data_IF_672188236654
#
_entry.id   IF_672188236654
#
_cell.length_a   1.000
_cell.length_b   1.000
_cell.length_c   1.000
_cell.angle_alpha   90.00
_cell.angle_beta   90.00
_cell.angle_gamma   90.00
#
_symmetry.space_group_name_H-M   'P 1'
#
loop_
_entity.id
_entity.type
_entity.pdbx_description
1 polymer ?
#
# COMPACT_ATOMS: atom_id res chain seq x y z
N UNK A 1 -7.50 14.44 8.24
CA UNK A 1 -8.98 13.69 7.16
C UNK A 1 -9.67 14.99 7.05
N UNK A 2 -9.70 15.74 8.02
CA UNK A 2 -10.93 16.93 8.01
C UNK A 2 -10.24 17.98 6.51
N UNK A 3 -9.07 18.22 6.71
CA UNK A 3 -8.81 19.11 5.64
C UNK A 3 -9.47 18.44 4.18
N UNK A 4 -9.67 17.19 3.51
CA UNK A 4 -9.44 16.56 2.52
C UNK A 4 -11.16 16.73 2.50
N UNK A 5 -11.70 16.30 3.22
CA UNK A 5 -13.14 16.60 3.17
C UNK A 5 -14.01 18.04 3.52
N UNK A 6 -12.97 19.51 3.68
CA UNK A 6 -13.44 20.23 3.59
C UNK A 6 -12.75 21.46 2.15
N UNK A 7 -11.89 20.17 1.44
CA UNK A 7 -11.87 20.70 -0.15
C UNK A 7 -12.62 20.19 -1.08
N UNK A 8 -13.02 18.52 -0.79
CA UNK A 8 -13.75 18.28 -1.39
C UNK A 8 -15.20 19.08 -1.79
N UNK A 9 -16.20 19.32 -0.44
CA UNK A 9 -17.28 19.75 0.42
C UNK A 9 -16.96 21.35 -0.83
N UNK A 10 -16.06 22.14 -0.40
CA UNK A 10 -15.96 23.36 -0.91
C UNK A 10 -15.66 23.39 -2.37
N UNK A 11 -14.86 22.27 -3.51
CA UNK A 11 -15.11 22.25 -5.00
C UNK A 11 -16.54 21.84 -5.55
N UNK A 12 -17.60 21.04 -4.59
CA UNK A 12 -18.71 20.49 -4.76
C UNK A 12 -19.59 22.00 -4.86
N UNK A 13 -19.74 22.91 -3.68
CA UNK A 13 -20.52 24.06 -3.60
C UNK A 13 -19.73 24.62 -4.46
N UNK A 14 -18.61 24.85 -5.44
CA UNK A 14 -18.47 25.85 -6.63
C UNK A 14 -18.65 24.94 -7.82
N UNK A 15 -19.21 23.95 -7.98
CA UNK A 15 -19.71 23.37 -9.06
C UNK A 15 -18.21 22.95 -9.66
N UNK A 16 -17.28 22.61 -9.15
CA UNK A 16 -15.99 22.06 -10.02
C UNK A 16 -16.30 21.03 -10.06
N UNK A 17 -15.94 20.81 -11.85
CA UNK A 17 -16.09 19.79 -12.47
C UNK A 17 -15.92 17.93 -11.73
N UNK A 18 -16.71 17.56 -11.78
CA UNK A 18 -16.19 15.94 -11.04
C UNK A 18 -15.07 14.78 -11.38
N UNK A 19 -14.61 15.26 -12.81
CA UNK A 19 -13.27 14.67 -12.87
C UNK A 19 -12.24 15.17 -12.10
N UNK A 20 -12.16 16.78 -11.91
CA UNK A 20 -11.48 17.23 -11.56
C UNK A 20 -11.37 17.09 -9.51
N UNK A 21 -12.99 17.09 -8.94
CA UNK A 21 -12.67 16.67 -7.63
C UNK A 21 -11.89 15.18 -7.56
N UNK A 22 -12.78 14.48 -8.53
CA UNK A 22 -11.67 12.91 -8.47
C UNK A 22 -10.22 12.89 -8.29
N UNK A 23 -9.39 13.60 -9.41
CA UNK A 23 -8.07 13.57 -9.38
C UNK A 23 -7.48 14.33 -8.41
N UNK A 24 -8.48 15.41 -7.78
CA UNK A 24 -7.40 15.99 -6.56
C UNK A 24 -7.75 14.98 -5.64
N UNK A 25 -8.69 14.34 -5.58
CA UNK A 25 -8.68 13.44 -4.08
C UNK A 25 -8.09 12.12 -4.37
N UNK A 26 -7.62 11.94 -5.41
CA UNK A 26 -6.77 10.35 -5.59
C UNK A 26 -5.31 10.92 -5.40
N UNK A 27 -4.92 12.16 -5.91
CA UNK A 27 -3.48 12.60 -5.66
C UNK A 27 -3.24 12.95 -4.15
N UNK A 28 -4.14 14.03 -3.42
CA UNK A 28 -4.43 14.21 -2.19
C UNK A 28 -4.02 12.28 -1.10
N UNK A 29 -4.80 11.82 -1.25
CA UNK A 29 -4.72 10.50 -0.74
C UNK A 29 -3.21 9.70 -1.12
N UNK A 30 -2.62 9.70 -2.34
CA UNK A 30 -1.53 9.06 -2.83
C UNK A 30 -0.71 10.14 -1.77
N UNK A 31 -0.55 10.99 -1.51
CA UNK A 31 0.34 12.03 -1.08
C UNK A 31 0.41 11.40 0.52
N UNK A 32 -0.86 11.42 1.43
CA UNK A 32 -0.79 11.19 2.42
C UNK A 32 -0.31 9.87 2.55
N UNK A 33 -0.53 8.94 1.80
CA UNK A 33 0.14 7.46 1.96
C UNK A 33 1.69 7.74 1.80
N UNK A 34 1.96 8.24 0.96
CA UNK A 34 3.38 8.31 0.79
C UNK A 34 4.16 9.36 2.16
N UNK A 35 3.39 9.82 2.65
CA UNK A 35 4.05 11.06 3.45
C UNK A 35 4.46 10.28 5.40
N UNK A 36 2.60 9.24 4.94
CA UNK A 36 2.74 8.18 6.17
C UNK A 36 3.56 7.20 6.40
N UNK A 37 3.95 6.67 4.75
CA UNK A 37 4.78 5.98 4.18
C UNK A 37 6.64 6.29 5.26
N UNK A 38 6.86 7.53 4.56
CA UNK A 38 7.89 8.41 4.93
C UNK A 38 8.27 8.26 6.36
N UNK A 39 7.46 8.66 7.29
CA UNK A 39 7.32 9.03 8.47
C UNK A 39 7.37 7.61 8.92
N UNK A 40 6.61 6.63 8.77
CA UNK A 40 7.16 5.40 9.69
C UNK A 40 8.57 5.03 9.41
N UNK A 41 9.13 4.82 7.97
CA UNK A 41 10.54 4.80 7.83
C UNK A 41 11.54 5.76 8.65
N UNK A 42 11.52 6.75 8.38
CA UNK A 42 12.27 7.00 9.19
C UNK A 42 12.26 7.11 10.79
N UNK A 43 11.10 6.48 11.14
CA UNK A 43 11.36 6.07 12.82
C UNK A 43 11.79 4.59 12.74
N UNK A 44 12.04 3.78 11.74
CA UNK A 44 12.36 2.84 11.54
C UNK A 44 13.55 2.16 10.35
N UNK A 45 14.60 2.44 10.91
CA UNK A 45 15.84 2.27 9.61
C UNK A 45 15.81 1.06 9.08
N UNK A 46 14.82 0.00 9.81
CA UNK A 46 15.09 -1.22 9.18
C UNK A 46 14.05 -1.93 8.36
N UNK A 47 13.16 -1.19 7.66
CA UNK A 47 12.61 -1.60 6.45
C UNK A 47 13.25 -0.77 5.20
N UNK A 48 13.02 -1.94 4.44
CA UNK A 48 14.09 -1.80 2.53
C UNK A 48 12.45 -1.34 1.88
N UNK A 49 11.73 -2.29 1.98
CA UNK A 49 10.88 -1.63 1.16
C UNK A 49 8.98 -1.80 1.62
N UNK A 50 8.55 -1.17 0.98
CA UNK A 50 6.82 -1.18 0.73
C UNK A 50 6.47 -2.04 0.09
N UNK A 51 5.57 -3.04 0.87
CA UNK A 51 4.24 -3.53 0.07
C UNK A 51 2.88 -2.99 -0.53
N UNK A 52 2.46 -2.99 -1.37
CA UNK A 52 1.14 -2.15 -1.62
C UNK A 52 0.15 -3.60 -1.65
N UNK A 53 -0.69 -3.61 -1.11
CA UNK A 53 -1.88 -4.74 -1.36
C UNK A 53 -2.85 -4.18 -0.60
N UNK A 54 -4.28 -5.02 -1.03
CA UNK A 54 -5.81 -4.48 -0.09
C UNK A 54 -6.40 -4.37 -1.48
N UNK A 55 -7.64 -4.59 -1.62
CA UNK A 55 -8.65 -4.27 -2.61
C UNK A 55 -8.37 -2.76 -3.42
N UNK A 56 -8.14 -1.47 -2.46
CA UNK A 56 -8.52 -0.50 -2.60
C UNK A 56 -7.11 -0.15 -4.20
N UNK A 57 -6.18 -0.79 -3.75
CA UNK A 57 -5.10 -0.49 -5.14
C UNK A 57 -5.14 -1.49 -6.65
N UNK A 58 -6.55 -2.15 -6.47
CA UNK A 58 -7.26 -2.35 -7.70
C UNK A 58 -7.71 -1.09 -8.51
N UNK A 59 -7.74 -0.04 -7.91
CA UNK A 59 -7.83 1.31 -8.49
C UNK A 59 -6.80 1.88 -9.21
N UNK A 60 -6.57 1.40 -10.83
CA UNK A 60 -5.13 2.12 -11.13
C UNK A 60 -4.75 3.36 -11.22
N UNK A 61 -5.90 4.31 -10.73
CA UNK A 61 -5.39 5.90 -10.55
C UNK A 61 -4.54 5.66 -9.97
N UNK A 62 -4.94 5.68 -8.04
CA UNK A 62 -4.31 5.21 -6.83
C UNK A 62 -2.89 4.66 -7.10
N UNK A 63 -3.45 3.31 -7.44
CA UNK A 63 -2.26 2.51 -7.01
C UNK A 63 -1.02 3.45 -8.41
N UNK A 64 -0.90 3.72 -9.56
CA UNK A 64 -0.13 4.61 -10.40
C UNK A 64 0.59 5.74 -9.58
N UNK A 65 -0.52 6.08 -9.07
CA UNK A 65 0.07 8.15 -8.42
C UNK A 65 1.21 7.16 -6.89
N UNK A 66 0.65 6.17 -6.12
CA UNK A 66 1.30 5.99 -5.20
C UNK A 66 2.97 5.36 -5.31
N UNK A 67 2.72 4.56 -6.28
CA UNK A 67 4.01 3.83 -6.98
C UNK A 67 4.91 4.67 -7.44
N UNK A 68 4.56 6.15 -8.29
CA UNK A 68 5.14 6.63 -8.78
C UNK A 68 5.97 7.56 -7.87
N UNK A 69 5.11 7.84 -6.63
CA UNK A 69 5.56 9.04 -5.63
C UNK A 69 6.92 8.18 -4.63
N UNK A 70 6.34 7.27 -4.60
CA UNK A 70 7.35 5.83 -3.79
C UNK A 70 9.28 5.80 -4.57
N UNK A 71 8.84 5.43 -5.65
CA UNK A 71 10.25 5.43 -6.49
C UNK A 71 11.05 6.85 -6.55
N UNK A 72 9.85 7.95 -6.62
CA UNK A 72 10.52 9.38 -7.09
C UNK A 72 10.97 9.20 -5.65
N UNK A 73 10.90 9.12 -4.42
CA UNK A 73 11.34 8.77 -3.13
C UNK A 73 12.23 8.19 -2.71
N UNK A 74 13.13 6.91 -3.78
CA UNK A 74 13.58 6.17 -3.75
C UNK A 74 13.45 4.88 -2.75
N UNK A 75 12.26 4.71 -2.89
CA UNK A 75 11.38 3.83 -2.12
C UNK A 75 11.14 2.36 -2.54
N UNK A 76 11.89 1.24 -2.94
CA UNK A 76 11.18 -0.05 -2.87
C UNK A 76 9.93 0.00 -2.83
N UNK A 77 9.24 -0.62 -4.01
CA UNK A 77 7.49 -1.24 -3.73
C UNK A 77 7.70 -2.40 -4.39
N UNK A 78 7.18 -2.96 -3.73
CA UNK A 78 6.28 -4.50 -3.90
C UNK A 78 4.81 -5.04 -4.02
N UNK A 79 4.92 -5.48 -4.62
CA UNK A 79 3.58 -4.93 -6.24
C UNK A 79 3.22 -6.80 -6.14
N UNK A 80 1.91 -6.93 -6.21
CA UNK A 80 1.21 -7.89 -6.69
C UNK A 80 1.13 -8.11 -8.01
N UNK A 81 2.14 -9.77 -8.39
CA UNK A 81 2.22 -9.95 -10.02
C UNK A 81 1.23 -10.81 -10.50
N UNK A 82 1.17 -12.41 -9.47
CA UNK A 82 0.48 -13.50 -9.98
C UNK A 82 -0.48 -13.83 -9.29
N UNK A 83 -0.71 -13.14 -7.90
CA UNK A 83 -1.41 -13.21 -7.17
C UNK A 83 -2.67 -11.75 -6.77
N UNK A 84 -3.86 -11.60 -7.22
CA UNK A 84 -4.70 -10.08 -6.52
C UNK A 84 -4.50 -9.72 -5.27
N UNK A 85 -4.06 -8.46 -5.25
CA UNK A 85 -4.15 -7.53 -4.47
C UNK A 85 -5.23 -7.18 -3.15
N UNK A 86 -6.23 -7.95 -4.11
CA UNK A 86 -7.74 -8.06 -2.65
C UNK A 86 -7.58 -9.66 -1.81
N UNK A 87 -8.71 -9.90 -1.25
CA UNK A 87 -8.90 -10.72 -0.50
C UNK A 87 -9.09 -12.29 -1.35
N UNK A 88 -9.06 -12.59 -2.26
CA UNK A 88 -8.38 -13.36 -3.24
C UNK A 88 -7.12 -13.94 -3.38
N UNK A 89 -6.38 -13.32 -2.79
CA UNK A 89 -4.70 -13.72 -2.46
C UNK A 89 -4.58 -14.25 -0.53
N UNK A 90 -5.50 -14.03 -0.33
CA UNK A 90 -5.82 -14.40 1.67
C UNK A 90 -5.13 -16.14 1.79
N UNK A 91 -5.81 -16.88 0.93
CA UNK A 91 -5.65 -17.96 1.17
C UNK A 91 -3.97 -18.56 0.76
N UNK A 92 -3.39 -18.10 -0.66
CA UNK A 92 -2.35 -18.30 -0.87
C UNK A 92 -1.42 -18.05 0.36
N UNK A 93 -1.86 -16.52 0.68
CA UNK A 93 -0.86 -15.92 1.98
C UNK A 93 -0.64 -16.64 3.20
N UNK A 94 -2.08 -17.75 3.14
CA UNK A 94 -2.28 -18.83 4.75
C UNK A 94 -1.30 -19.45 4.40
N UNK A 95 -1.84 -20.44 3.09
CA UNK A 95 -0.64 -21.38 2.91
C UNK A 95 1.17 -21.53 3.11
N UNK A 96 1.19 -19.58 2.62
CA UNK A 96 2.61 -19.83 2.67
C UNK A 96 3.23 -19.69 4.01
N UNK A 97 2.43 -18.96 4.83
CA UNK A 97 3.00 -18.93 6.49
C UNK A 97 2.75 -19.98 6.74
N UNK A 98 1.92 -20.88 6.53
CA UNK A 98 1.75 -22.24 7.07
C UNK A 98 2.92 -23.61 6.64
N UNK A 99 3.36 -23.27 5.49
CA UNK A 99 4.61 -23.74 5.03
C UNK A 99 5.96 -23.59 5.59
N UNK A 100 5.80 -22.33 5.77
CA UNK A 100 7.30 -21.46 6.24
C UNK A 100 7.44 -21.79 8.17
N UNK A 101 6.20 -21.97 8.68
CA UNK A 101 6.05 -22.58 9.84
C UNK A 101 6.71 -23.73 10.04
N UNK A 102 6.12 -24.69 9.36
CA UNK A 102 6.77 -26.22 9.25
C UNK A 102 7.68 -25.85 8.71
N UNK A 103 8.60 -25.55 7.69
CA UNK A 103 9.61 -25.62 7.70
C UNK A 103 10.87 -25.16 8.94
N UNK A 104 10.50 -23.99 9.61
CA UNK A 104 11.29 -23.40 10.40
C UNK A 104 11.40 -24.75 11.64
N UNK A 105 10.37 -25.42 11.83
CA UNK A 105 10.06 -26.54 12.68
C UNK A 105 11.18 -27.65 12.96
N UNK A 106 11.20 -27.88 11.66
CA UNK A 106 12.12 -28.88 11.18
C UNK A 106 13.59 -28.44 11.14
N UNK A 107 13.90 -27.35 10.85
CA UNK A 107 15.04 -27.03 10.89
C UNK A 107 15.87 -27.11 12.23
N UNK A 108 15.11 -26.09 13.39
CA UNK A 108 14.81 -26.18 15.16
C UNK A 108 15.10 -27.87 15.18
N UNK A 109 14.48 -29.15 15.19
CA UNK A 109 14.61 -30.28 15.17
C UNK A 109 15.88 -30.91 15.04
N UNK A 110 16.59 -30.67 13.56
CA UNK A 110 18.00 -30.92 13.36
C UNK A 110 19.05 -30.03 14.22
N UNK A 111 19.32 -29.72 14.81
CA UNK A 111 20.27 -28.41 15.64
C UNK A 111 20.76 -29.39 17.38
N UNK A 112 19.62 -30.65 17.62
CA UNK A 112 19.62 -31.03 18.63
C UNK A 112 20.01 -32.63 18.43
N UNK A 113 21.34 -32.63 17.86
CA UNK A 113 22.04 -34.08 17.97
C UNK A 113 23.40 -34.06 18.06
#
# INVERSE_FOLDING_TARGET
>A
PLAVWRAMLGDLVLQTPIGVIAARFHRGLARAIVAMTKRLMGNQPTFSAVALSGGCFQNQTLFKLVHGHLRDAEIDVLTHKQVPANDGGIALGQAAIAAAIILNQNQGSKRCV
#
